data_IF_317621145712
#
_entry.id   IF_317621145712
#
_cell.length_a   1.000
_cell.length_b   1.000
_cell.length_c   1.000
_cell.angle_alpha   90.00
_cell.angle_beta   90.00
_cell.angle_gamma   90.00
#
_symmetry.space_group_name_H-M   'P 1'
#
loop_
_entity.id
_entity.type
_entity.pdbx_description
1 polymer ?
#
# COMPACT_ATOMS: atom_id res chain seq x y z
N UNK A 1 33.87 -14.53 -59.42
CA UNK A 1 33.06 -13.41 -58.95
C UNK A 1 32.30 -14.20 -57.91
N UNK A 2 32.07 -14.44 -56.87
CA UNK A 2 31.26 -14.77 -55.86
C UNK A 2 30.84 -13.87 -55.04
N UNK A 3 29.54 -13.34 -55.16
CA UNK A 3 28.96 -12.51 -54.40
C UNK A 3 28.13 -13.23 -53.17
N UNK A 4 28.66 -12.58 -52.17
CA UNK A 4 28.88 -13.19 -50.67
C UNK A 4 27.26 -12.46 -50.18
N UNK A 5 26.25 -12.95 -50.44
CA UNK A 5 25.00 -12.70 -49.94
C UNK A 5 25.00 -12.63 -48.27
N UNK A 6 25.27 -11.79 -48.03
CA UNK A 6 24.94 -11.18 -46.37
C UNK A 6 23.04 -11.09 -45.36
N UNK A 7 22.70 -12.48 -45.64
CA UNK A 7 21.46 -12.46 -44.66
C UNK A 7 21.47 -11.69 -43.18
N UNK A 8 21.31 -10.61 -43.44
CA UNK A 8 21.27 -9.98 -42.23
C UNK A 8 19.64 -10.36 -41.24
N UNK A 9 20.14 -11.32 -40.34
CA UNK A 9 18.93 -11.76 -39.31
C UNK A 9 18.34 -10.94 -38.38
N UNK A 10 17.55 -9.94 -38.85
CA UNK A 10 17.14 -9.11 -37.44
C UNK A 10 16.39 -9.70 -36.64
N UNK A 11 17.04 -10.08 -35.44
CA UNK A 11 16.58 -10.45 -34.27
C UNK A 11 15.50 -9.37 -33.80
N UNK A 12 14.04 -9.42 -34.39
CA UNK A 12 13.08 -8.68 -32.80
C UNK A 12 12.79 -9.47 -32.13
N UNK A 13 13.85 -9.14 -31.27
CA UNK A 13 13.67 -9.22 -29.36
C UNK A 13 12.08 -8.52 -29.52
N UNK A 14 10.84 -9.08 -29.16
CA UNK A 14 9.65 -8.94 -28.83
C UNK A 14 9.86 -8.29 -27.58
N UNK A 15 9.73 -7.46 -26.95
CA UNK A 15 9.52 -7.58 -25.32
C UNK A 15 8.03 -7.72 -25.19
N UNK A 16 7.21 -8.65 -24.90
CA UNK A 16 5.92 -9.19 -24.43
C UNK A 16 6.11 -8.00 -22.70
N UNK A 17 5.37 -7.07 -22.95
CA UNK A 17 4.94 -6.62 -22.20
C UNK A 17 4.13 -7.25 -21.48
N UNK A 18 3.75 -7.95 -20.31
CA UNK A 18 2.59 -8.12 -19.30
C UNK A 18 1.98 -7.63 -19.33
N UNK A 19 0.72 -7.74 -20.61
CA UNK A 19 -0.43 -6.43 -20.69
C UNK A 19 -1.74 -7.19 -20.32
N UNK A 20 -1.53 -8.14 -19.47
CA UNK A 20 -2.66 -8.92 -19.03
C UNK A 20 -2.39 -8.78 -17.43
N UNK A 21 -2.26 -8.18 -16.26
CA UNK A 21 -2.57 -7.98 -14.77
C UNK A 21 -3.92 -7.66 -14.89
N UNK A 22 -4.70 -8.51 -14.98
CA UNK A 22 -6.51 -8.09 -14.33
C UNK A 22 -6.55 -6.77 -13.27
N UNK A 23 -7.28 -6.38 -13.13
CA UNK A 23 -7.35 -5.19 -12.30
C UNK A 23 -8.50 -5.39 -11.56
N UNK A 24 -8.45 -4.60 -10.05
CA UNK A 24 -9.34 -4.53 -9.13
C UNK A 24 -9.70 -3.58 -8.43
N UNK A 25 -10.82 -3.27 -8.13
CA UNK A 25 -11.43 -1.90 -7.35
C UNK A 25 -11.06 -2.82 -6.32
N UNK A 26 -10.22 -1.79 -4.83
CA UNK A 26 -10.33 -2.33 -3.84
C UNK A 26 -11.34 -0.69 -3.13
N UNK A 27 -12.27 -0.96 -2.26
CA UNK A 27 -12.68 0.21 -1.39
C UNK A 27 -11.85 0.00 0.00
N UNK A 28 -11.17 0.92 0.57
CA UNK A 28 -10.70 1.33 1.94
C UNK A 28 -12.09 1.49 2.71
N UNK A 29 -12.58 1.48 3.72
CA UNK A 29 -13.26 1.93 4.65
C UNK A 29 -12.74 2.32 6.18
N UNK A 30 -12.42 3.58 6.54
CA UNK A 30 -11.86 3.83 7.94
C UNK A 30 -12.59 4.50 9.01
N UNK A 31 -13.72 3.80 9.43
CA UNK A 31 -14.33 4.03 10.77
C UNK A 31 -13.82 4.80 11.75
N UNK A 32 -14.73 5.30 12.87
CA UNK A 32 -14.13 5.70 13.94
C UNK A 32 -12.44 6.78 14.29
N UNK A 33 -12.61 7.38 13.41
CA UNK A 33 -11.93 8.38 13.22
C UNK A 33 -12.12 9.69 14.30
N UNK A 34 -11.47 9.71 15.55
CA UNK A 34 -11.42 10.76 16.42
C UNK A 34 -11.29 12.12 16.30
N UNK A 35 -10.19 12.40 15.57
CA UNK A 35 -9.81 13.69 15.30
C UNK A 35 -9.49 14.32 13.94
N UNK A 36 -9.55 15.10 13.40
CA UNK A 36 -9.34 15.55 12.23
C UNK A 36 -8.16 15.45 12.14
N UNK A 37 -7.21 15.31 10.69
CA UNK A 37 -5.89 15.66 10.64
C UNK A 37 -5.21 15.43 9.00
N UNK A 38 -4.42 15.04 8.70
CA UNK A 38 -4.05 14.44 7.68
C UNK A 38 -4.06 12.72 7.40
N UNK A 39 -4.62 12.13 6.62
CA UNK A 39 -4.88 10.82 6.61
C UNK A 39 -3.36 10.22 5.55
N UNK A 40 -2.83 9.55 6.09
CA UNK A 40 -1.95 8.90 5.40
C UNK A 40 -2.17 7.43 5.26
N UNK A 41 -1.83 6.86 4.52
CA UNK A 41 -2.38 5.40 3.74
C UNK A 41 -1.36 4.84 2.65
N UNK A 42 -0.72 3.83 3.01
CA UNK A 42 0.05 3.01 2.41
C UNK A 42 0.07 1.86 1.78
N UNK A 43 -0.16 1.47 0.83
CA UNK A 43 -0.25 0.33 0.41
C UNK A 43 1.04 -0.04 -0.32
N UNK A 44 1.24 -1.29 -0.01
CA UNK A 44 2.53 -2.56 0.08
C UNK A 44 2.08 -3.79 -0.45
N UNK A 45 2.72 -4.39 -1.87
CA UNK A 45 2.70 -5.73 -2.23
C UNK A 45 3.34 -6.29 -2.26
N UNK A 46 4.64 -6.15 -1.18
CA UNK A 46 5.61 -7.18 -1.36
C UNK A 46 6.15 -7.23 0.25
N UNK A 47 6.89 -8.08 0.95
CA UNK A 47 6.73 -8.04 2.56
C UNK A 47 8.48 -7.80 2.83
N UNK A 48 9.67 -7.22 1.89
CA UNK A 48 10.60 -7.01 2.15
C UNK A 48 10.55 -5.13 2.00
N UNK A 49 9.29 -4.32 1.25
CA UNK A 49 9.30 -3.14 1.38
C UNK A 49 8.60 -2.80 2.78
N UNK A 50 6.77 -3.50 3.30
CA UNK A 50 6.20 -3.43 4.26
C UNK A 50 7.01 -3.66 5.45
N UNK A 51 8.21 -4.47 5.74
CA UNK A 51 8.88 -4.98 6.82
C UNK A 51 9.76 -4.34 7.00
N UNK A 52 10.74 -3.54 6.35
CA UNK A 52 11.64 -2.65 6.37
C UNK A 52 11.67 -1.56 7.50
N UNK A 53 10.50 -1.18 7.67
CA UNK A 53 10.34 0.50 8.32
C UNK A 53 10.16 1.81 7.68
N UNK A 54 10.49 1.45 6.13
CA UNK A 54 11.02 2.56 5.71
C UNK A 54 9.48 2.72 4.92
N UNK A 55 8.57 4.23 5.09
CA UNK A 55 7.82 4.40 4.75
C UNK A 55 7.94 5.71 3.53
N UNK A 56 9.23 5.31 2.91
CA UNK A 56 9.43 6.31 1.73
C UNK A 56 8.10 5.48 0.77
N UNK A 57 8.10 6.71 -0.28
CA UNK A 57 6.94 6.93 -1.38
C UNK A 57 7.20 5.62 -1.97
N UNK A 58 8.73 5.28 -2.60
CA UNK A 58 9.39 4.79 -3.73
C UNK A 58 9.19 3.58 -3.67
N UNK A 59 8.79 2.96 -2.69
CA UNK A 59 8.68 1.68 -1.77
C UNK A 59 7.02 0.99 -1.69
N UNK A 60 6.20 2.08 -2.20
CA UNK A 60 4.65 1.58 -1.82
C UNK A 60 4.03 1.32 -3.27
N UNK A 61 3.52 0.43 -3.26
CA UNK A 61 2.40 0.26 -4.75
C UNK A 61 1.33 1.48 -4.79
N UNK A 62 1.16 2.05 -3.84
CA UNK A 62 -0.29 3.16 -3.61
C UNK A 62 0.67 3.69 -2.44
N UNK A 63 0.05 4.89 -3.06
CA UNK A 63 -0.25 5.94 -1.24
C UNK A 63 -1.22 7.10 -1.49
N UNK A 64 -1.57 6.95 -0.27
CA UNK A 64 -2.37 8.76 0.14
C UNK A 64 -2.37 9.43 1.13
N UNK A 65 -2.29 10.64 1.09
CA UNK A 65 -2.14 11.56 1.82
C UNK A 65 -3.32 12.79 1.52
N UNK A 66 -4.33 12.96 2.29
CA UNK A 66 -4.90 14.21 2.03
C UNK A 66 -6.09 14.22 3.57
N UNK A 67 -6.56 15.45 3.62
CA UNK A 67 -6.84 15.89 4.84
C UNK A 67 -8.44 14.79 5.27
N UNK A 68 -8.37 14.77 6.77
CA UNK A 68 -9.95 13.64 6.87
C UNK A 68 -10.40 14.46 8.01
N UNK A 69 -11.52 14.08 8.29
CA UNK A 69 -12.43 15.17 9.09
C UNK A 69 -12.84 13.39 10.31
N UNK A 70 -13.56 13.96 11.09
CA UNK A 70 -13.95 12.64 11.95
C UNK A 70 -15.22 11.92 11.15
N UNK A 71 -14.96 10.95 12.36
CA UNK A 71 -16.04 9.61 12.00
C UNK A 71 -15.56 8.74 10.71
N UNK A 72 -15.89 8.90 9.59
CA UNK A 72 -15.66 8.01 8.61
C UNK A 72 -14.84 8.31 7.32
N UNK A 73 -14.08 7.54 6.93
CA UNK A 73 -13.02 8.09 5.42
C UNK A 73 -13.04 6.49 4.49
N UNK A 74 -13.71 7.09 3.47
CA UNK A 74 -13.53 5.92 2.43
C UNK A 74 -12.98 6.24 1.30
N UNK A 75 -12.08 5.44 0.53
CA UNK A 75 -11.59 5.35 -0.62
C UNK A 75 -11.45 4.55 -1.55
N UNK A 76 -11.62 4.35 -2.82
CA UNK A 76 -11.47 3.51 -4.15
C UNK A 76 -10.73 3.41 -4.94
N UNK A 77 -9.73 2.64 -5.00
CA UNK A 77 -8.17 2.62 -5.72
C UNK A 77 -8.49 1.28 -6.83
N UNK A 78 -7.81 1.48 -7.64
CA UNK A 78 -7.50 0.35 -8.80
C UNK A 78 -6.28 -0.21 -8.58
N UNK A 79 -5.91 -1.71 -8.42
CA UNK A 79 -4.62 -2.27 -8.14
C UNK A 79 -4.87 -3.29 -9.25
N UNK A 80 -3.63 -4.12 -9.29
CA UNK A 80 -3.91 -4.92 -10.15
C UNK A 80 -3.69 -6.19 -9.35
N UNK A 81 -4.49 -7.35 -10.05
CA UNK A 81 -4.06 -8.68 -9.15
C UNK A 81 -3.14 -8.49 -7.96
N UNK A 82 -2.64 -9.49 -6.78
CA UNK A 82 -1.63 -9.28 -6.20
C UNK A 82 -2.42 -9.61 -4.52
N UNK A 83 -1.42 -10.03 -3.27
CA UNK A 83 -1.35 -9.88 -2.10
C UNK A 83 -0.80 -8.29 -2.14
N UNK A 84 -1.68 -7.89 -0.64
CA UNK A 84 -1.53 -6.01 -0.56
C UNK A 84 -1.43 -6.53 0.88
N UNK A 85 -1.02 -5.11 1.68
CA UNK A 85 -1.25 -5.23 2.84
C UNK A 85 -1.44 -3.61 2.83
N UNK A 86 -1.89 -2.64 4.12
CA UNK A 86 -2.29 -1.70 4.14
C UNK A 86 -1.85 -0.84 5.85
N UNK A 87 -1.13 -0.24 5.25
CA UNK A 87 -0.91 0.96 7.19
C UNK A 87 -1.71 2.44 6.62
N UNK A 88 -2.28 2.69 7.96
CA UNK A 88 -2.91 4.08 7.98
C UNK A 88 -2.60 4.46 9.18
N UNK A 89 -2.18 5.94 8.91
CA UNK A 89 -2.03 7.07 10.01
C UNK A 89 -2.94 8.01 10.47
N UNK A 90 -3.13 8.58 11.37
CA UNK A 90 -4.13 9.94 11.13
C UNK A 90 -2.81 10.71 11.80
N UNK A 91 -2.16 11.84 11.01
CA UNK A 91 -1.48 13.16 11.94
C UNK A 91 -2.30 13.95 12.04
N UNK A 92 -2.74 14.37 13.43
CA UNK A 92 -3.49 14.89 13.65
C UNK A 92 -2.76 16.44 14.15
N UNK A 93 -1.52 16.47 13.66
CA UNK A 93 -0.44 18.22 14.24
C UNK A 93 0.20 18.27 12.85
N UNK A 94 -0.03 17.54 11.61
CA UNK A 94 0.82 17.76 10.38
C UNK A 94 2.14 17.68 10.09
N UNK A 95 3.08 17.22 11.27
CA UNK A 95 4.17 17.06 11.25
C UNK A 95 4.81 15.67 9.79
N UNK A 96 4.16 15.21 9.77
CA UNK A 96 4.64 13.69 8.72
C UNK A 96 5.02 12.99 9.39
N UNK A 97 5.07 12.57 10.73
CA UNK A 97 5.99 11.50 11.49
C UNK A 97 4.93 11.28 12.19
N UNK A 98 5.17 9.52 12.58
CA UNK A 98 4.23 9.07 13.83
C UNK A 98 4.40 9.48 14.95
N UNK A 99 3.58 10.26 16.01
CA UNK A 99 4.30 11.00 17.48
C UNK A 99 4.30 9.75 18.36
N UNK A 100 5.08 9.47 19.03
CA UNK A 100 5.10 8.86 20.57
C UNK A 100 5.25 9.16 21.63
N UNK A 101 4.69 8.44 22.45
CA UNK A 101 4.67 8.85 23.71
C UNK A 101 5.79 8.47 24.13
N UNK A 102 6.22 8.44 26.00
CA UNK A 102 7.15 8.27 26.43
C UNK A 102 7.74 6.60 26.70
N UNK A 103 6.69 5.77 26.14
CA UNK A 103 6.69 4.17 26.25
C UNK A 103 7.03 3.85 24.89
N UNK A 104 7.00 4.75 24.01
CA UNK A 104 6.99 4.19 22.54
C UNK A 104 5.78 4.15 21.81
N UNK A 105 4.89 4.02 22.47
CA UNK A 105 3.59 3.58 21.66
C UNK A 105 2.89 5.27 20.90
N UNK A 106 2.26 5.18 19.77
CA UNK A 106 1.58 6.34 19.03
C UNK A 106 0.45 6.55 19.92
N UNK A 107 0.91 8.23 19.95
CA UNK A 107 -0.01 9.18 20.05
C UNK A 107 -1.49 9.49 19.59
N UNK A 108 -1.35 8.90 18.46
CA UNK A 108 -2.05 9.12 16.90
C UNK A 108 -2.07 8.27 16.59
N UNK A 109 -3.81 7.83 16.35
CA UNK A 109 -4.54 6.69 15.36
C UNK A 109 -4.25 6.40 14.32
N UNK A 110 -3.66 4.78 14.48
CA UNK A 110 -3.00 3.89 13.29
C UNK A 110 -3.90 2.95 12.97
N UNK A 111 -3.42 1.98 12.00
CA UNK A 111 -4.11 0.90 11.83
C UNK A 111 -4.10 0.04 10.49
N UNK A 112 -3.81 -1.05 10.80
CA UNK A 112 -3.60 -2.35 9.48
C UNK A 112 -4.48 -2.89 8.85
N UNK A 113 -4.35 -3.29 7.26
CA UNK A 113 -5.14 -4.30 7.34
C UNK A 113 -5.29 -5.63 7.98
N UNK A 114 -6.37 -6.01 7.76
CA UNK A 114 -6.58 -7.46 8.83
C UNK A 114 -7.09 -6.89 10.28
N UNK A 115 -6.72 -6.04 10.34
CA UNK A 115 -6.82 -5.34 11.95
C UNK A 115 -6.05 -5.74 12.96
N UNK A 116 -4.91 -6.73 12.24
CA UNK A 116 -4.08 -6.97 13.42
C UNK A 116 -3.13 -6.39 13.81
N UNK A 117 -2.19 -6.43 15.02
CA UNK A 117 -1.32 -5.57 15.58
C UNK A 117 0.08 -6.30 15.67
N UNK A 118 1.14 -6.13 15.57
CA UNK A 118 2.27 -6.54 16.15
C UNK A 118 2.54 -6.53 17.62
N UNK A 119 3.55 -7.27 18.14
CA UNK A 119 3.50 -7.69 19.75
C UNK A 119 4.49 -6.63 19.97
N UNK A 120 5.52 -6.34 19.09
CA UNK A 120 6.59 -5.00 19.42
C UNK A 120 6.54 -4.06 18.41
N UNK A 121 5.57 -3.58 17.94
CA UNK A 121 5.78 -2.40 16.52
C UNK A 121 4.90 -2.58 15.70
N UNK A 122 5.06 -2.34 14.50
CA UNK A 122 4.29 -2.92 13.27
C UNK A 122 3.77 -4.76 13.05
N UNK A 123 2.99 -5.55 12.69
CA UNK A 123 2.85 -6.57 12.16
C UNK A 123 3.86 -6.52 10.87
N UNK A 124 3.72 -8.06 10.72
CA UNK A 124 4.63 -8.37 9.90
C UNK A 124 3.55 -8.29 8.96
N UNK A 125 4.13 -8.44 7.17
CA UNK A 125 3.13 -8.35 5.98
C UNK A 125 2.37 -9.75 5.81
N UNK A 126 2.64 -10.84 6.33
CA UNK A 126 2.00 -12.23 6.15
C UNK A 126 0.41 -12.37 7.07
N UNK A 127 0.64 -11.23 8.43
CA UNK A 127 -0.24 -10.89 9.34
C UNK A 127 -0.95 -9.97 8.79
N UNK A 128 -0.77 -8.97 7.76
CA UNK A 128 -1.33 -7.68 7.47
C UNK A 128 -2.05 -8.19 5.95
N UNK A 129 -1.60 -8.87 5.12
CA UNK A 129 -1.15 -8.97 3.81
C UNK A 129 -2.97 -9.88 3.18
N UNK A 130 -3.28 -9.50 2.80
CA UNK A 130 -4.98 -10.07 1.96
C UNK A 130 -4.75 -10.26 0.38
N UNK A 131 -5.62 -11.11 -0.24
CA UNK A 131 -5.47 -11.10 -1.45
C UNK A 131 -6.71 -10.49 -2.46
N UNK A 132 -6.05 -9.67 -3.60
CA UNK A 132 -6.76 -8.88 -4.07
C UNK A 132 -6.84 -9.84 -5.63
N UNK A 133 -8.28 -10.44 -6.20
CA UNK A 133 -8.46 -11.34 -7.20
C UNK A 133 -9.76 -10.77 -8.20
N UNK A 134 -10.32 -10.34 -6.80
CA UNK A 134 -11.77 -9.67 -7.18
C UNK A 134 -12.24 -7.98 -6.55
N UNK A 135 -12.67 -7.55 -6.83
CA UNK A 135 -13.27 -6.64 -6.39
C UNK A 135 -13.78 -6.67 -4.76
N UNK A 136 -12.40 -5.91 -4.07
CA UNK A 136 -12.85 -5.94 -2.60
C UNK A 136 -13.04 -4.99 -1.43
N UNK A 137 -13.59 -4.78 -0.74
CA UNK A 137 -14.04 -3.85 0.28
C UNK A 137 -13.13 -4.01 1.53
N UNK A 138 -12.53 -3.71 2.10
CA UNK A 138 -11.59 -3.64 3.30
C UNK A 138 -11.74 -2.79 4.54
N UNK A 139 -12.06 -2.85 5.64
CA UNK A 139 -12.09 -1.93 6.81
C UNK A 139 -10.84 -2.34 7.93
N UNK A 140 -10.93 -0.91 7.73
CA UNK A 140 -9.53 -1.00 8.83
C UNK A 140 -9.88 0.05 10.23
N UNK A 141 -9.44 -0.59 11.20
CA UNK A 141 -9.96 -0.32 12.44
C UNK A 141 -9.21 0.52 13.15
N UNK A 142 -8.73 1.49 13.46
CA UNK A 142 -7.43 2.71 14.05
C UNK A 142 -7.76 2.10 15.54
N UNK A 143 -6.45 2.48 16.12
CA UNK A 143 -6.82 2.75 17.12
C UNK A 143 -5.84 3.53 18.30
#
# INVERSE_FOLDING_TARGET
>A
MIRLLFLLLSFYISSQTDQNSKEHTLVLEIPNIETAGIIYIAVYDNAEDFDSGDDSREIMAYNIIEPVSKEIYQKKIILKEGDYAVKVLIDTNNNGDIDLNFFGLPKEQFGFSNNVLGLFGAPKFDKASFKLNENKKIIIKLR
#
